data_IF_960707532775
#
_entry.id   IF_960707532775
#
_cell.length_a   1.000
_cell.length_b   1.000
_cell.length_c   1.000
_cell.angle_alpha   90.00
_cell.angle_beta   90.00
_cell.angle_gamma   90.00
#
_symmetry.space_group_name_H-M   'P 1'
#
loop_
_entity.id
_entity.type
_entity.pdbx_description
1 polymer ?
2 non-polymer ?
3 non-polymer ?
4 water ?
#
# COMPACT_ATOMS: atom_id res chain seq x y z
N UNK A 12 11.11 -5.06 24.35
CA UNK A 12 11.36 -3.60 24.15
C UNK A 12 10.98 -3.15 22.75
N UNK A 13 11.60 -3.74 21.71
CA UNK A 13 11.17 -3.40 20.35
C UNK A 13 9.83 -4.02 19.95
N UNK A 14 9.38 -5.03 20.70
CA UNK A 14 8.10 -5.71 20.41
C UNK A 14 6.88 -4.80 20.52
N UNK A 15 6.94 -3.79 21.38
CA UNK A 15 5.82 -2.86 21.56
C UNK A 15 5.58 -1.98 20.33
N UNK A 16 6.67 -1.45 19.77
CA UNK A 16 6.63 -0.65 18.55
C UNK A 16 6.09 -1.46 17.39
N UNK A 17 6.52 -2.72 17.32
CA UNK A 17 6.20 -3.60 16.23
C UNK A 17 4.72 -3.96 16.29
N UNK A 18 4.22 -4.20 17.51
CA UNK A 18 2.82 -4.57 17.69
C UNK A 18 1.92 -3.41 17.34
N UNK A 19 2.37 -2.20 17.64
CA UNK A 19 1.66 -1.00 17.21
C UNK A 19 1.60 -0.94 15.69
N UNK A 20 2.70 -1.32 15.06
CA UNK A 20 2.80 -1.23 13.59
C UNK A 20 2.00 -2.32 12.91
N UNK A 21 1.94 -3.50 13.52
CA UNK A 21 1.04 -4.55 13.06
C UNK A 21 -0.42 -4.09 13.14
N UNK A 22 -0.82 -3.50 14.26
CA UNK A 22 -2.17 -2.97 14.40
C UNK A 22 -2.51 -1.92 13.33
N UNK A 23 -1.59 -0.98 13.10
CA UNK A 23 -1.84 0.06 12.10
C UNK A 23 -2.01 -0.56 10.75
N UNK A 24 -1.23 -1.62 10.47
CA UNK A 24 -1.24 -2.25 9.16
C UNK A 24 -2.53 -3.01 8.91
N UNK A 25 -2.99 -3.72 9.93
CA UNK A 25 -4.28 -4.38 9.87
C UNK A 25 -5.42 -3.40 9.65
N UNK A 26 -5.35 -2.26 10.34
CA UNK A 26 -6.38 -1.27 10.18
C UNK A 26 -6.33 -0.68 8.75
N UNK A 27 -5.13 -0.45 8.21
CA UNK A 27 -4.98 0.07 6.85
C UNK A 27 -5.49 -0.94 5.82
N UNK A 28 -5.19 -2.21 6.07
CA UNK A 28 -5.76 -3.30 5.30
C UNK A 28 -7.29 -3.24 5.25
N UNK A 29 -7.95 -3.14 6.41
CA UNK A 29 -9.40 -3.00 6.46
C UNK A 29 -9.91 -1.76 5.73
N UNK A 30 -9.18 -0.65 5.88
CA UNK A 30 -9.54 0.59 5.17
C UNK A 30 -9.46 0.36 3.65
N UNK A 31 -8.42 -0.35 3.21
CA UNK A 31 -8.22 -0.57 1.79
C UNK A 31 -9.33 -1.48 1.22
N UNK A 32 -9.65 -2.56 1.93
CA UNK A 32 -10.79 -3.41 1.56
C UNK A 32 -12.10 -2.66 1.43
N UNK A 33 -12.39 -1.80 2.40
CA UNK A 33 -13.63 -1.04 2.38
C UNK A 33 -13.72 -0.13 1.18
N UNK A 34 -12.60 0.49 0.87
CA UNK A 34 -12.57 1.35 -0.30
C UNK A 34 -12.73 0.56 -1.60
N UNK A 35 -12.02 -0.55 -1.72
CA UNK A 35 -12.16 -1.40 -2.90
C UNK A 35 -13.59 -1.92 -3.07
N UNK A 36 -14.21 -2.29 -1.93
CA UNK A 36 -15.60 -2.77 -1.93
C UNK A 36 -16.55 -1.67 -2.48
N UNK A 37 -16.35 -0.43 -2.05
CA UNK A 37 -17.18 0.71 -2.52
C UNK A 37 -17.04 0.98 -4.01
N UNK A 38 -15.80 0.94 -4.47
CA UNK A 38 -15.52 1.07 -5.88
C UNK A 38 -16.22 -0.03 -6.69
N UNK A 39 -16.04 -1.28 -6.24
CA UNK A 39 -16.61 -2.46 -6.89
C UNK A 39 -18.12 -2.39 -7.02
N UNK A 40 -18.81 -1.96 -5.96
CA UNK A 40 -20.25 -1.72 -6.03
C UNK A 40 -20.60 -0.66 -7.09
N UNK A 41 -19.80 0.38 -7.21
CA UNK A 41 -20.07 1.39 -8.23
C UNK A 41 -19.73 0.87 -9.62
N UNK A 42 -18.54 0.36 -9.83
CA UNK A 42 -18.12 -0.18 -11.13
C UNK A 42 -17.34 -1.45 -10.93
N UNK A 43 -18.00 -2.58 -11.09
CA UNK A 43 -17.28 -3.84 -10.98
C UNK A 43 -16.10 -3.90 -11.95
N UNK A 44 -14.98 -4.44 -11.51
CA UNK A 44 -13.82 -4.65 -12.37
C UNK A 44 -14.17 -5.48 -13.61
N UNK A 45 -13.48 -5.19 -14.71
CA UNK A 45 -13.73 -5.89 -15.98
C UNK A 45 -12.57 -6.77 -16.41
N UNK A 46 -11.57 -6.91 -15.53
CA UNK A 46 -10.40 -7.73 -15.76
C UNK A 46 -9.37 -7.45 -14.67
N UNK A 47 -8.18 -8.03 -14.80
CA UNK A 47 -7.08 -7.76 -13.87
C UNK A 47 -6.18 -6.74 -14.55
N UNK A 48 -6.33 -5.49 -14.15
CA UNK A 48 -5.74 -4.38 -14.84
C UNK A 48 -4.32 -4.21 -14.32
N UNK A 49 -3.36 -4.57 -15.14
CA UNK A 49 -1.96 -4.37 -14.78
C UNK A 49 -1.64 -2.90 -15.00
N UNK A 50 -1.22 -2.20 -13.94
CA UNK A 50 -0.55 -0.93 -14.14
C UNK A 50 0.93 -1.25 -14.16
N UNK A 51 1.61 -0.83 -15.23
CA UNK A 51 3.05 -1.02 -15.35
C UNK A 51 3.79 -0.24 -14.29
N UNK A 52 3.22 0.89 -13.89
CA UNK A 52 3.82 1.79 -12.92
C UNK A 52 3.77 1.23 -11.48
N UNK A 53 3.02 0.15 -11.26
CA UNK A 53 2.93 -0.47 -9.95
C UNK A 53 4.03 -1.53 -9.79
N UNK A 54 4.49 -1.76 -8.55
CA UNK A 54 5.51 -2.77 -8.32
C UNK A 54 4.97 -4.19 -8.44
N UNK A 55 5.81 -5.13 -8.84
CA UNK A 55 5.39 -6.53 -8.89
C UNK A 55 5.12 -7.03 -7.48
N UNK A 56 4.05 -7.79 -7.32
CA UNK A 56 3.65 -8.35 -6.02
C UNK A 56 4.78 -9.21 -5.45
N UNK A 57 5.20 -8.89 -4.22
CA UNK A 57 6.29 -9.61 -3.56
C UNK A 57 5.91 -11.05 -3.25
N UNK A 58 6.89 -11.95 -3.40
CA UNK A 58 6.69 -13.37 -3.14
C UNK A 58 6.59 -13.62 -1.63
N UNK A 59 5.40 -13.99 -1.18
CA UNK A 59 5.11 -14.30 0.22
C UNK A 59 6.06 -15.33 0.85
N UNK A 62 9.08 -15.30 3.69
CA UNK A 62 10.43 -15.06 4.20
C UNK A 62 10.52 -15.54 5.64
N UNK A 63 10.81 -16.82 5.80
CA UNK A 63 10.70 -17.51 7.08
C UNK A 63 11.75 -17.07 8.10
N UNK A 64 12.96 -16.77 7.64
CA UNK A 64 14.12 -16.61 8.52
C UNK A 64 14.47 -15.17 8.86
N UNK A 65 15.26 -15.01 9.93
CA UNK A 65 15.72 -13.70 10.40
C UNK A 65 16.60 -12.97 9.39
N UNK A 66 17.32 -13.74 8.57
CA UNK A 66 18.16 -13.17 7.54
C UNK A 66 17.36 -12.65 6.34
N UNK A 67 16.14 -13.15 6.14
CA UNK A 67 15.31 -12.69 5.01
C UNK A 67 14.50 -11.44 5.33
N UNK A 68 14.31 -11.17 6.61
CA UNK A 68 13.37 -10.15 7.03
C UNK A 68 13.81 -8.71 6.72
N UNK A 69 15.12 -8.40 6.76
CA UNK A 69 15.47 -7.01 6.39
C UNK A 69 15.08 -6.68 4.95
N UNK A 70 15.34 -7.61 4.04
CA UNK A 70 14.93 -7.48 2.64
C UNK A 70 13.43 -7.28 2.49
N UNK A 71 12.66 -7.97 3.33
CA UNK A 71 11.22 -7.87 3.31
C UNK A 71 10.73 -6.48 3.76
N UNK A 72 11.32 -5.92 4.82
CA UNK A 72 10.99 -4.57 5.22
C UNK A 72 11.38 -3.54 4.17
N UNK A 73 12.56 -3.71 3.58
CA UNK A 73 13.05 -2.77 2.57
C UNK A 73 12.09 -2.77 1.37
N UNK A 74 11.79 -3.95 0.90
CA UNK A 74 10.85 -4.14 -0.19
C UNK A 74 9.46 -3.59 0.16
N UNK A 75 8.96 -3.89 1.35
CA UNK A 75 7.67 -3.40 1.80
C UNK A 75 7.59 -1.89 1.72
N UNK A 76 8.59 -1.22 2.28
CA UNK A 76 8.65 0.22 2.22
C UNK A 76 8.67 0.78 0.78
N UNK A 77 9.50 0.20 -0.07
CA UNK A 77 9.56 0.64 -1.47
C UNK A 77 8.18 0.47 -2.10
N UNK A 78 7.57 -0.69 -1.89
CA UNK A 78 6.22 -0.94 -2.43
C UNK A 78 5.18 0.06 -1.92
N UNK A 79 5.13 0.30 -0.61
CA UNK A 79 4.14 1.26 -0.05
C UNK A 79 4.34 2.69 -0.49
N UNK A 80 5.59 3.11 -0.71
CA UNK A 80 5.84 4.45 -1.24
C UNK A 80 5.21 4.59 -2.63
N UNK A 81 5.34 3.55 -3.45
CA UNK A 81 4.72 3.52 -4.78
C UNK A 81 3.21 3.60 -4.69
N UNK A 82 2.63 2.80 -3.80
CA UNK A 82 1.18 2.93 -3.58
C UNK A 82 0.80 4.32 -3.12
N UNK A 83 1.62 4.93 -2.28
CA UNK A 83 1.31 6.26 -1.78
C UNK A 83 1.26 7.25 -2.95
N UNK A 84 2.24 7.19 -3.87
CA UNK A 84 2.23 8.03 -5.07
C UNK A 84 1.01 7.74 -5.93
N UNK A 85 0.67 6.47 -6.10
CA UNK A 85 -0.51 6.13 -6.91
C UNK A 85 -1.84 6.62 -6.26
N UNK A 86 -1.96 6.59 -4.94
CA UNK A 86 -3.16 7.07 -4.28
C UNK A 86 -3.31 8.57 -4.53
N UNK A 87 -2.22 9.32 -4.35
CA UNK A 87 -2.20 10.75 -4.64
C UNK A 87 -2.64 10.99 -6.09
N UNK A 88 -2.09 10.19 -6.99
CA UNK A 88 -2.39 10.33 -8.41
C UNK A 88 -3.89 10.16 -8.66
N UNK A 89 -4.50 9.16 -8.04
CA UNK A 89 -5.94 8.95 -8.16
C UNK A 89 -6.79 10.11 -7.67
N UNK A 90 -6.35 10.79 -6.60
CA UNK A 90 -7.05 11.97 -6.10
C UNK A 90 -6.87 13.20 -7.02
N UNK A 91 -5.68 13.32 -7.61
CA UNK A 91 -5.30 14.46 -8.47
C UNK A 91 -6.04 14.34 -9.77
N UNK A 92 -6.02 13.13 -10.31
CA UNK A 92 -6.33 12.90 -11.71
C UNK A 92 -7.63 12.14 -11.90
N UNK A 93 -8.31 11.82 -10.80
CA UNK A 93 -9.58 11.14 -10.86
C UNK A 93 -10.63 12.03 -11.48
N UNK A 94 -11.43 11.44 -12.37
CA UNK A 94 -12.57 12.13 -12.94
C UNK A 94 -13.69 12.22 -11.93
N UNK A 95 -14.81 12.81 -12.36
CA UNK A 95 -15.99 12.92 -11.53
C UNK A 95 -16.47 11.54 -11.13
N UNK A 96 -16.14 10.54 -11.95
CA UNK A 96 -16.41 9.13 -11.63
C UNK A 96 -15.81 8.66 -10.30
N UNK A 97 -14.69 9.25 -9.88
CA UNK A 97 -14.12 8.94 -8.57
C UNK A 97 -14.36 10.04 -7.54
N UNK A 98 -15.08 11.09 -7.91
CA UNK A 98 -15.10 12.26 -7.03
C UNK A 98 -15.64 11.95 -5.64
N UNK A 99 -16.67 11.11 -5.55
CA UNK A 99 -17.23 10.74 -4.25
C UNK A 99 -16.27 9.92 -3.37
N UNK A 100 -15.38 9.12 -3.96
CA UNK A 100 -14.38 8.36 -3.18
C UNK A 100 -13.12 9.16 -2.82
N UNK A 101 -12.95 10.34 -3.41
CA UNK A 101 -11.71 11.08 -3.25
C UNK A 101 -11.40 11.42 -1.77
N UNK A 102 -12.41 11.85 -1.00
CA UNK A 102 -12.02 12.19 0.37
C UNK A 102 -11.63 10.94 1.18
N UNK A 103 -12.19 9.78 0.87
CA UNK A 103 -11.80 8.54 1.53
C UNK A 103 -10.39 8.16 1.15
N UNK A 104 -10.08 8.37 -0.12
CA UNK A 104 -8.73 8.17 -0.63
C UNK A 104 -7.77 9.10 0.12
N UNK A 105 -8.23 10.33 0.41
CA UNK A 105 -7.44 11.29 1.15
C UNK A 105 -7.12 10.81 2.55
N UNK A 106 -8.14 10.25 3.21
CA UNK A 106 -7.95 9.62 4.50
C UNK A 106 -7.01 8.43 4.39
N UNK A 107 -7.20 7.58 3.38
CA UNK A 107 -6.29 6.44 3.13
C UNK A 107 -4.84 6.88 2.96
N UNK A 108 -4.64 7.98 2.23
CA UNK A 108 -3.29 8.47 1.97
C UNK A 108 -2.65 8.94 3.27
N UNK A 109 -3.41 9.65 4.12
CA UNK A 109 -2.89 10.10 5.42
C UNK A 109 -2.47 8.91 6.23
N UNK A 110 -3.31 7.86 6.24
CA UNK A 110 -3.01 6.70 7.05
C UNK A 110 -1.83 5.87 6.53
N UNK A 111 -1.68 5.84 5.22
CA UNK A 111 -0.54 5.18 4.60
C UNK A 111 0.77 5.92 4.91
N UNK A 112 0.74 7.26 4.80
CA UNK A 112 1.82 8.16 5.22
C UNK A 112 2.22 7.88 6.67
N UNK A 113 1.24 7.82 7.54
CA UNK A 113 1.50 7.51 8.94
C UNK A 113 2.16 6.11 9.06
N UNK A 114 1.63 5.12 8.35
CA UNK A 114 2.18 3.76 8.45
C UNK A 114 3.63 3.73 8.01
N UNK A 115 3.89 4.41 6.89
CA UNK A 115 5.24 4.46 6.34
C UNK A 115 6.24 5.03 7.32
N UNK A 116 5.84 6.05 8.07
CA UNK A 116 6.75 6.67 9.04
C UNK A 116 7.02 5.72 10.18
N UNK A 117 5.99 4.99 10.60
CA UNK A 117 6.16 3.95 11.61
C UNK A 117 7.16 2.89 11.15
N UNK A 118 7.01 2.42 9.91
CA UNK A 118 7.94 1.43 9.34
C UNK A 118 9.38 1.92 9.31
N UNK A 119 9.57 3.17 8.91
CA UNK A 119 10.88 3.76 8.87
C UNK A 119 11.52 3.85 10.26
N UNK A 120 10.73 4.25 11.26
CA UNK A 120 11.17 4.21 12.66
C UNK A 120 11.60 2.81 13.02
N UNK A 121 10.70 1.86 12.79
CA UNK A 121 10.96 0.47 13.12
C UNK A 121 12.30 0.05 12.51
N UNK A 122 12.52 0.40 11.24
CA UNK A 122 13.75 0.10 10.53
C UNK A 122 15.01 0.73 11.18
N UNK A 123 14.88 1.94 11.73
CA UNK A 123 16.00 2.55 12.45
C UNK A 123 16.20 1.91 13.83
N UNK A 124 15.13 1.55 14.54
CA UNK A 124 15.30 0.90 15.85
C UNK A 124 16.01 -0.43 15.71
N UNK A 125 15.79 -1.12 14.60
CA UNK A 125 16.39 -2.42 14.35
C UNK A 125 17.75 -2.28 13.71
N UNK A 126 18.15 -1.05 13.41
CA UNK A 126 19.49 -0.76 12.91
C UNK A 126 19.70 -1.43 11.57
N UNK A 127 18.80 -1.17 10.63
CA UNK A 127 18.94 -1.65 9.26
C UNK A 127 19.70 -0.63 8.43
N UNK A 128 20.06 -0.99 7.18
CA UNK A 128 20.68 -0.03 6.26
C UNK A 128 19.63 0.70 5.40
N UNK A 129 20.08 1.31 4.30
CA UNK A 129 19.20 1.91 3.29
C UNK A 129 18.27 2.96 3.88
N UNK A 133 15.83 5.82 -4.98
CA UNK A 133 15.67 7.25 -4.75
C UNK A 133 14.81 7.93 -5.83
N UNK A 134 15.17 7.78 -7.12
CA UNK A 134 14.56 8.56 -8.21
C UNK A 134 13.21 8.01 -8.71
N UNK A 135 12.11 8.79 -8.59
CA UNK A 135 10.76 8.33 -8.96
C UNK A 135 10.17 8.91 -10.28
N UNK A 136 9.69 8.01 -11.14
CA UNK A 136 8.98 8.37 -12.39
C UNK A 136 7.42 8.28 -12.36
N UNK A 137 6.85 7.23 -11.72
CA UNK A 137 5.39 7.00 -11.77
C UNK A 137 4.57 7.76 -10.71
N UNK A 138 3.23 7.77 -10.84
CA UNK A 138 2.36 7.20 -11.90
C UNK A 138 2.19 8.10 -13.13
N UNK A 139 2.36 9.41 -12.95
CA UNK A 139 2.51 10.35 -14.07
C UNK A 139 1.19 10.80 -14.73
N UNK A 140 0.94 10.32 -15.95
CA UNK A 140 -0.06 10.93 -16.84
C UNK A 140 -1.50 10.63 -16.43
N UNK A 141 -2.43 11.55 -16.72
CA UNK A 141 -3.80 11.35 -16.30
C UNK A 141 -4.49 10.32 -17.19
N UNK A 142 -5.47 9.58 -16.64
CA UNK A 142 -6.05 8.47 -17.39
C UNK A 142 -6.58 8.87 -18.76
N UNK A 143 -6.50 7.94 -19.70
CA UNK A 143 -6.98 8.16 -21.05
C UNK A 143 -8.49 8.46 -21.09
N UNK A 144 -9.25 7.93 -20.12
CA UNK A 144 -10.70 8.14 -20.06
C UNK A 144 -11.22 7.90 -18.66
N UNK A 145 -12.48 8.21 -18.39
CA UNK A 145 -13.05 7.91 -17.06
C UNK A 145 -12.83 6.44 -16.74
N UNK A 146 -12.95 5.58 -17.75
CA UNK A 146 -12.85 4.14 -17.55
C UNK A 146 -11.43 3.70 -17.22
N UNK A 147 -10.45 4.32 -17.87
CA UNK A 147 -9.04 4.09 -17.56
C UNK A 147 -8.75 4.35 -16.10
N UNK A 148 -9.25 5.47 -15.58
CA UNK A 148 -9.03 5.81 -14.17
C UNK A 148 -9.69 4.80 -13.20
N UNK A 149 -10.89 4.35 -13.55
CA UNK A 149 -11.61 3.35 -12.77
C UNK A 149 -10.79 2.05 -12.77
N UNK A 150 -10.31 1.66 -13.95
CA UNK A 150 -9.41 0.50 -14.06
C UNK A 150 -8.18 0.64 -13.16
N UNK A 151 -7.52 1.79 -13.22
CA UNK A 151 -6.35 2.04 -12.38
C UNK A 151 -6.69 1.98 -10.87
N UNK A 152 -7.85 2.52 -10.49
CA UNK A 152 -8.26 2.47 -9.09
C UNK A 152 -8.40 1.01 -8.61
N UNK A 153 -9.07 0.17 -9.39
CA UNK A 153 -9.11 -1.27 -9.07
C UNK A 153 -7.72 -1.89 -8.85
N UNK A 154 -6.80 -1.58 -9.74
CA UNK A 154 -5.45 -2.13 -9.68
C UNK A 154 -4.69 -1.59 -8.46
N UNK A 155 -4.83 -0.30 -8.19
CA UNK A 155 -4.16 0.33 -7.06
C UNK A 155 -4.68 -0.20 -5.73
N UNK A 156 -5.99 -0.22 -5.55
CA UNK A 156 -6.57 -0.65 -4.28
C UNK A 156 -6.39 -2.15 -4.05
N UNK A 157 -6.43 -2.93 -5.14
CA UNK A 157 -6.23 -4.37 -5.08
C UNK A 157 -4.79 -4.74 -4.76
N UNK A 158 -3.87 -4.06 -5.42
CA UNK A 158 -2.48 -4.24 -5.14
C UNK A 158 -2.15 -3.82 -3.74
N UNK A 159 -2.66 -2.68 -3.30
CA UNK A 159 -2.42 -2.24 -1.93
C UNK A 159 -2.92 -3.27 -0.89
N UNK A 160 -4.14 -3.76 -1.09
CA UNK A 160 -4.71 -4.85 -0.28
C UNK A 160 -3.76 -6.05 -0.18
N UNK A 161 -3.31 -6.56 -1.33
CA UNK A 161 -2.41 -7.72 -1.32
C UNK A 161 -1.10 -7.43 -0.60
N UNK A 162 -0.58 -6.22 -0.79
CA UNK A 162 0.69 -5.84 -0.18
C UNK A 162 0.61 -5.78 1.34
N UNK A 163 -0.50 -5.25 1.84
CA UNK A 163 -0.70 -5.07 3.27
C UNK A 163 -0.97 -6.41 3.95
N UNK A 164 -1.68 -7.29 3.27
CA UNK A 164 -1.93 -8.64 3.81
C UNK A 164 -0.61 -9.41 3.94
N UNK A 165 0.24 -9.28 2.92
CA UNK A 165 1.61 -9.75 2.95
C UNK A 165 2.40 -9.07 4.07
N UNK A 166 2.22 -7.76 4.23
CA UNK A 166 2.92 -7.01 5.27
C UNK A 166 2.58 -7.51 6.68
N UNK A 167 1.30 -7.76 6.91
CA UNK A 167 0.86 -8.28 8.18
C UNK A 167 1.68 -9.56 8.49
N UNK A 168 1.66 -10.49 7.57
CA UNK A 168 2.33 -11.77 7.76
C UNK A 168 3.81 -11.63 8.01
N UNK A 169 4.45 -10.68 7.31
CA UNK A 169 5.88 -10.49 7.44
C UNK A 169 6.28 -9.87 8.77
N UNK A 170 5.52 -8.88 9.21
CA UNK A 170 5.74 -8.27 10.51
C UNK A 170 5.49 -9.27 11.65
N UNK A 171 4.58 -10.21 11.45
CA UNK A 171 4.34 -11.28 12.42
C UNK A 171 5.56 -12.19 12.55
N UNK A 172 6.19 -12.51 11.42
CA UNK A 172 7.39 -13.34 11.44
C UNK A 172 8.57 -12.59 12.04
N UNK A 173 8.65 -11.29 11.80
CA UNK A 173 9.65 -10.46 12.44
C UNK A 173 9.52 -10.55 13.96
N UNK A 174 8.28 -10.52 14.44
CA UNK A 174 8.00 -10.57 15.86
C UNK A 174 8.66 -11.78 16.53
N UNK A 175 8.57 -12.94 15.87
CA UNK A 175 9.23 -14.16 16.33
C UNK A 175 10.72 -13.93 16.63
N UNK A 176 11.40 -13.17 15.77
CA UNK A 176 12.83 -12.89 15.92
C UNK A 176 13.09 -11.54 16.61
N UNK A 177 12.12 -11.07 17.40
CA UNK A 177 12.23 -9.80 18.16
C UNK A 177 12.43 -8.57 17.26
X LIG B 1 -13.10 5.96 9.48
X LIG B 1 -14.37 5.50 10.09
X LIG B 1 -12.14 4.83 9.44
X LIG B 1 -13.34 6.49 8.14
X LIG B 1 -12.56 7.05 10.31
X LIG C 1 -8.12 11.32 9.05
X LIG C 1 -8.45 10.19 9.70
X LIG C 1 -7.62 9.52 10.33
X LIG D 1 -14.45 -1.48 -14.38
X LIG D 1 -13.15 -1.22 -14.42
X LIG D 1 -12.33 -2.13 -14.33
X LIG E 1 -6.72 14.18 3.65
X LIG E 1 -6.88 13.47 4.77
X LIG E 1 -6.28 13.78 5.80
X LIG F 1 -10.73 -10.33 1.56
X LIG F 1 -11.48 -9.66 0.67
X LIG F 1 -10.98 -9.06 -0.27
X LIG G 1 -19.52 -4.17 -0.94
X LIG G 1 -19.48 -4.01 -2.25
X LIG G 1 -18.56 -4.50 -2.91
#
# INVERSE_FOLDING_TARGET
GPPPGPPRVSPDPRAELDSTVLLTRSLLADTRQLAAQLRDKFPADGDHNLDSLPTLAMSAGALGALQLPGVLTRLRADLLSYLRHVQWLRRAGGSSLKTLEPELGTLQARLDRLLRRLQLLMSRLALPQPPPDPPAPPLAPPSSAWGGIRAAHAILGGLHLTLDWAVRGLLLLKTRL
SO4 S O1 O2 O3 O4
ARF N C O
ARF N C O
ARF N C O
ARF N C O
ARF N C O
#
